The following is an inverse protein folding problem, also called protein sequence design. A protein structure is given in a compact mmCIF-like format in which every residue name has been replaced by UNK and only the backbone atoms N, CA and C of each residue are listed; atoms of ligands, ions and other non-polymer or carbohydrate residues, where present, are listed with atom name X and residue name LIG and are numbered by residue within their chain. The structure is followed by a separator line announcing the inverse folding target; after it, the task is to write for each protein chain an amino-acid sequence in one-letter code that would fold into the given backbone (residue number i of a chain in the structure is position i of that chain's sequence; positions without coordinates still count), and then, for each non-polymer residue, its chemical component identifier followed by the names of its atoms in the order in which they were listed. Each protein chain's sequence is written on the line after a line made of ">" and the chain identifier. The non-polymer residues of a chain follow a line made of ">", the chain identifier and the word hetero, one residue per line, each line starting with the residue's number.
data_IF_596202111970
#
_entry.id   IF_596202111970
#
_cell.length_a   1.000
_cell.length_b   1.000
_cell.length_c   1.000
_cell.angle_alpha   90.00
_cell.angle_beta   90.00
_cell.angle_gamma   90.00
#
_symmetry.space_group_name_H-M   'P 1'
#
loop_
_entity.id
_entity.type
_entity.pdbx_description
1 polymer ?
#
# COMPACT_ATOMS: atom_id res chain seq x y z
N UNK A 1 -60.43 0.26 -70.37
CA UNK A 1 -60.01 -0.83 -70.80
C UNK A 1 -58.64 -0.96 -69.85
N UNK A 2 -57.60 0.08 -70.11
CA UNK A 2 -56.87 -0.04 -68.28
C UNK A 2 -57.21 0.41 -67.45
N UNK A 3 -57.99 1.26 -66.88
CA UNK A 3 -58.71 1.45 -65.33
C UNK A 3 -59.63 0.44 -64.96
N UNK A 4 -59.67 -1.09 -65.60
CA UNK A 4 -60.08 -2.45 -65.01
C UNK A 4 -58.68 -3.44 -64.80
N UNK A 5 -57.98 -3.25 -65.73
CA UNK A 5 -56.49 -3.84 -65.23
C UNK A 5 -55.44 -3.30 -64.39
N UNK A 6 -56.01 -2.09 -63.78
CA UNK A 6 -55.11 -1.38 -62.84
C UNK A 6 -55.62 -2.05 -61.40
N UNK A 7 -57.00 -1.92 -61.46
CA UNK A 7 -57.81 -1.91 -60.25
C UNK A 7 -57.56 -3.39 -59.97
N UNK A 8 -57.24 -4.48 -61.05
CA UNK A 8 -57.68 -6.26 -60.40
C UNK A 8 -55.75 -6.12 -60.42
N UNK A 9 -54.88 -5.61 -60.83
CA UNK A 9 -53.48 -5.75 -60.07
C UNK A 9 -53.43 -5.46 -58.81
N UNK A 10 -54.10 -3.89 -58.81
CA UNK A 10 -54.01 -3.32 -56.93
C UNK A 10 -54.66 -4.36 -55.93
N UNK A 11 -55.60 -4.82 -56.60
CA UNK A 11 -56.34 -6.17 -55.32
C UNK A 11 -55.95 -7.55 -55.12
N UNK A 12 -54.90 -7.59 -56.42
CA UNK A 12 -54.06 -8.87 -56.16
C UNK A 12 -52.77 -8.40 -55.28
N UNK A 13 -52.31 -7.73 -55.40
CA UNK A 13 -51.27 -6.96 -54.80
C UNK A 13 -51.57 -6.79 -53.08
N UNK A 14 -52.78 -6.08 -53.01
CA UNK A 14 -52.94 -5.89 -51.36
C UNK A 14 -53.63 -7.23 -50.88
N UNK A 15 -54.05 -8.34 -51.65
CA UNK A 15 -54.18 -9.74 -50.89
C UNK A 15 -52.98 -10.51 -50.63
N UNK A 16 -52.13 -10.14 -51.52
CA UNK A 16 -50.72 -10.33 -51.52
C UNK A 16 -49.99 -10.43 -50.06
N UNK A 17 -50.35 -8.93 -50.00
CA UNK A 17 -49.82 -8.04 -49.02
C UNK A 17 -49.91 -8.86 -47.94
N UNK A 18 -51.59 -8.85 -47.58
CA UNK A 18 -52.14 -9.35 -46.39
C UNK A 18 -51.81 -10.96 -46.38
N UNK A 19 -51.38 -11.33 -47.35
CA UNK A 19 -51.43 -12.81 -46.87
C UNK A 19 -49.93 -13.14 -46.87
N UNK A 20 -49.41 -12.01 -46.84
CA UNK A 20 -47.57 -12.18 -46.09
C UNK A 20 -47.43 -11.49 -44.66
N UNK A 21 -48.69 -10.54 -44.31
CA UNK A 21 -48.71 -10.14 -42.88
C UNK A 21 -49.15 -10.51 -42.01
N UNK A 22 -50.35 -11.69 -42.67
CA UNK A 22 -50.49 -13.03 -41.69
C UNK A 22 -49.87 -14.24 -41.64
N UNK A 23 -49.24 -14.18 -42.18
CA UNK A 23 -47.88 -14.94 -42.45
C UNK A 23 -46.90 -14.61 -41.29
N UNK A 24 -46.40 -13.29 -40.87
CA UNK A 24 -45.64 -12.77 -39.94
C UNK A 24 -45.99 -12.73 -38.98
N UNK A 25 -47.63 -12.64 -38.88
CA UNK A 25 -48.08 -12.77 -37.48
C UNK A 25 -48.08 -13.97 -36.92
N UNK A 26 -48.38 -14.99 -37.72
CA UNK A 26 -47.90 -16.70 -37.04
C UNK A 26 -46.71 -16.54 -36.53
N UNK A 27 -45.71 -16.01 -36.82
CA UNK A 27 -44.41 -16.27 -35.80
C UNK A 27 -44.11 -15.50 -35.06
N UNK A 28 -45.12 -14.62 -34.33
CA UNK A 28 -44.81 -13.95 -33.53
C UNK A 28 -45.40 -14.42 -31.92
N UNK A 29 -44.74 -15.41 -31.46
CA UNK A 29 -44.72 -15.89 -29.94
C UNK A 29 -43.87 -16.30 -29.97
N UNK A 30 -42.58 -15.15 -29.76
CA UNK A 30 -41.59 -16.32 -28.45
C UNK A 30 -40.53 -15.28 -27.94
N UNK A 31 -40.44 -13.97 -27.98
CA UNK A 31 -39.37 -13.08 -27.80
C UNK A 31 -39.55 -12.68 -26.40
N UNK A 32 -40.39 -12.57 -25.59
CA UNK A 32 -41.39 -12.23 -24.12
C UNK A 32 -41.48 -13.54 -22.96
N UNK A 33 -40.83 -14.66 -23.00
CA UNK A 33 -40.79 -15.84 -22.11
C UNK A 33 -39.49 -15.78 -21.98
N UNK A 34 -39.19 -15.25 -20.92
CA UNK A 34 -37.40 -15.49 -20.24
C UNK A 34 -38.10 -16.23 -19.48
N UNK A 35 -37.94 -17.64 -19.65
CA UNK A 35 -38.52 -18.74 -19.05
C UNK A 35 -38.00 -18.63 -17.14
N UNK A 36 -39.02 -18.61 -15.95
CA UNK A 36 -38.53 -18.74 -14.90
C UNK A 36 -37.00 -19.34 -14.40
N UNK A 37 -37.00 -21.07 -15.29
CA UNK A 37 -35.90 -21.37 -14.74
C UNK A 37 -34.86 -20.91 -15.65
N UNK A 38 -34.43 -20.46 -16.92
CA UNK A 38 -33.25 -18.97 -17.09
C UNK A 38 -33.27 -18.13 -15.69
N UNK A 39 -34.35 -17.60 -15.46
CA UNK A 39 -34.14 -16.31 -14.34
C UNK A 39 -33.51 -16.85 -13.06
N UNK A 40 -33.68 -18.28 -12.64
CA UNK A 40 -33.28 -18.85 -11.45
C UNK A 40 -31.91 -19.19 -11.48
N UNK A 41 -31.80 -19.84 -13.16
CA UNK A 41 -30.60 -20.72 -12.90
C UNK A 41 -29.64 -18.85 -13.04
N UNK A 42 -29.57 -17.85 -13.71
CA UNK A 42 -28.98 -16.56 -13.37
C UNK A 42 -28.57 -16.05 -12.22
N UNK A 43 -29.96 -15.91 -11.32
CA UNK A 43 -29.65 -15.15 -9.97
C UNK A 43 -28.92 -16.55 -9.16
N UNK A 44 -29.17 -18.06 -9.45
CA UNK A 44 -27.97 -18.26 -8.67
C UNK A 44 -26.54 -18.64 -9.25
N UNK A 45 -26.48 -18.40 -10.23
CA UNK A 45 -24.92 -17.99 -10.72
C UNK A 45 -24.74 -16.72 -10.59
N UNK A 46 -25.03 -15.78 -10.69
CA UNK A 46 -24.68 -14.18 -9.96
C UNK A 46 -24.76 -14.57 -8.23
N UNK A 47 -25.04 -15.38 -7.56
CA UNK A 47 -24.99 -15.54 -6.17
C UNK A 47 -23.76 -16.42 -5.81
N UNK A 48 -23.68 -17.27 -6.72
CA UNK A 48 -22.42 -17.89 -6.22
C UNK A 48 -21.02 -17.35 -7.40
N UNK A 49 -20.83 -16.44 -7.90
CA UNK A 49 -20.00 -15.46 -8.29
C UNK A 49 -19.63 -14.55 -7.65
N UNK A 50 -20.57 -13.65 -6.73
CA UNK A 50 -20.52 -13.13 -5.63
C UNK A 50 -20.06 -14.00 -4.49
N UNK A 51 -20.61 -15.13 -4.16
CA UNK A 51 -19.87 -15.62 -2.84
C UNK A 51 -18.60 -15.85 -3.35
N UNK A 52 -18.12 -16.26 -4.43
CA UNK A 52 -16.86 -16.66 -4.35
C UNK A 52 -15.63 -15.46 -4.97
N UNK A 53 -16.65 -14.54 -5.23
CA UNK A 53 -15.38 -13.07 -4.86
C UNK A 53 -15.67 -12.34 -3.61
N UNK A 54 -16.64 -12.60 -2.70
CA UNK A 54 -16.34 -12.19 -1.63
C UNK A 54 -15.26 -12.90 -0.80
N UNK A 55 -15.33 -14.76 -0.88
CA UNK A 55 -14.46 -15.31 0.07
C UNK A 55 -12.99 -15.31 -0.92
N UNK A 56 -12.72 -14.86 -1.64
CA UNK A 56 -11.27 -14.46 -2.41
C UNK A 56 -10.48 -12.91 -1.95
N UNK A 57 -11.59 -12.36 -1.65
CA UNK A 57 -11.46 -10.81 -1.50
C UNK A 57 -11.25 -10.82 0.11
N UNK A 58 -11.90 -11.56 0.61
CA UNK A 58 -11.83 -11.68 2.30
C UNK A 58 -9.95 -12.84 2.57
N UNK A 59 -10.20 -13.69 1.82
CA UNK A 59 -8.68 -14.11 1.83
C UNK A 59 -7.69 -13.59 1.53
N UNK A 60 -7.24 -12.88 0.28
CA UNK A 60 -6.84 -11.94 -0.17
C UNK A 60 -6.33 -10.95 0.85
N UNK A 61 -7.32 -10.53 1.22
CA UNK A 61 -7.19 -9.38 2.68
C UNK A 61 -6.69 -9.47 3.86
N UNK A 62 -6.85 -10.98 4.27
CA UNK A 62 -6.74 -11.58 5.42
C UNK A 62 -4.93 -11.94 5.30
N UNK A 63 -4.60 -12.70 3.92
CA UNK A 63 -3.55 -12.96 3.57
C UNK A 63 -2.24 -11.11 3.82
N UNK A 64 -2.89 -9.71 3.39
CA UNK A 64 -2.55 -8.98 3.00
C UNK A 64 -1.87 -8.15 4.59
N UNK A 65 -3.21 -8.46 5.52
CA UNK A 65 -3.24 -8.46 6.58
C UNK A 65 -2.06 -9.45 7.97
N UNK A 66 -1.86 -10.48 7.19
CA UNK A 66 -0.85 -11.80 7.34
C UNK A 66 0.45 -11.23 7.17
N UNK A 67 0.91 -10.83 5.86
CA UNK A 67 1.96 -10.28 5.06
C UNK A 67 2.48 -8.91 5.78
N UNK A 68 1.44 -8.29 6.67
CA UNK A 68 2.22 -7.02 7.12
C UNK A 68 2.52 -7.57 8.51
N UNK A 69 2.53 -8.73 9.01
CA UNK A 69 3.29 -8.74 10.56
C UNK A 69 4.30 -9.76 9.92
N UNK A 70 5.49 -9.02 9.17
CA UNK A 70 6.75 -9.43 9.29
C UNK A 70 7.10 -10.09 10.82
N UNK A 71 7.31 -11.06 10.93
CA UNK A 71 7.97 -11.60 12.36
C UNK A 71 9.85 -10.60 11.92
N UNK A 72 9.71 -10.08 13.16
CA UNK A 72 11.17 -8.98 13.06
C UNK A 72 12.26 -10.24 13.21
N UNK A 73 12.93 -10.18 11.90
CA UNK A 73 14.11 -11.51 11.53
C UNK A 73 15.42 -10.42 12.71
N UNK A 74 15.77 -9.72 13.40
CA UNK A 74 16.34 -8.79 13.81
C UNK A 74 16.17 -8.18 15.33
N UNK A 75 16.83 -7.92 16.30
CA UNK A 75 16.54 -8.00 17.50
C UNK A 75 16.07 -6.80 17.98
N UNK A 76 14.62 -6.49 18.31
CA UNK A 76 14.29 -5.02 18.31
C UNK A 76 14.92 -4.02 19.97
N UNK A 77 15.06 -3.23 19.95
CA UNK A 77 15.80 -2.59 20.18
C UNK A 77 15.09 -1.87 21.28
N UNK A 78 13.65 -2.48 21.27
CA UNK A 78 12.66 -1.08 22.34
C UNK A 78 12.44 0.06 21.97
N UNK A 79 11.81 0.72 23.11
CA UNK A 79 11.29 1.69 23.30
C UNK A 79 12.32 3.29 24.09
N UNK A 80 13.03 2.41 25.20
CA UNK A 80 14.20 2.84 26.10
C UNK A 80 15.29 2.33 25.68
N UNK A 81 16.69 3.49 26.47
CA UNK A 81 17.80 3.11 26.26
C UNK A 81 18.14 1.58 27.32
N UNK A 82 17.21 1.53 28.32
CA UNK A 82 17.68 0.55 29.13
C UNK A 82 16.99 -0.66 28.32
N UNK A 83 15.92 -0.66 27.60
CA UNK A 83 15.68 -1.65 26.81
C UNK A 83 16.38 -2.12 25.89
N UNK A 84 16.83 -1.33 24.98
CA UNK A 84 18.02 -1.25 23.76
C UNK A 84 19.52 -1.85 24.21
N UNK A 85 20.04 -1.30 25.48
CA UNK A 85 21.10 -2.10 25.86
C UNK A 85 21.21 -3.47 26.56
N UNK A 86 19.84 -3.79 27.02
CA UNK A 86 19.30 -5.08 27.70
C UNK A 86 19.27 -5.74 26.22
N UNK A 87 18.94 -5.87 25.23
CA UNK A 87 18.75 -6.23 23.93
C UNK A 87 19.72 -5.90 23.04
N UNK A 88 21.23 -5.75 23.61
CA UNK A 88 22.57 -5.57 22.66
C UNK A 88 22.37 -4.62 21.94
N UNK A 89 21.63 -3.56 21.70
CA UNK A 89 21.49 -2.86 20.45
C UNK A 89 22.90 -1.91 20.97
N UNK A 90 23.31 -0.97 19.97
CA UNK A 90 24.13 -0.56 19.70
C UNK A 90 24.07 1.61 19.65
N UNK A 91 23.94 2.25 20.52
CA UNK A 91 23.31 3.71 20.05
C UNK A 91 24.44 3.93 19.10
N UNK A 92 23.67 4.88 17.94
CA UNK A 92 24.07 5.72 16.73
C UNK A 92 23.88 6.69 16.82
N UNK A 93 24.81 7.99 17.48
CA UNK A 93 24.79 9.39 17.20
C UNK A 93 24.43 9.77 16.08
N UNK A 94 25.14 9.94 14.78
CA UNK A 94 24.58 10.66 13.97
C UNK A 94 23.21 10.22 13.37
N UNK A 95 22.45 8.93 13.46
CA UNK A 95 21.47 8.68 13.69
C UNK A 95 20.13 8.99 14.85
N UNK A 96 20.56 9.42 15.81
CA UNK A 96 20.23 9.65 17.40
C UNK A 96 19.12 8.14 17.34
N UNK A 97 19.59 7.42 17.38
CA UNK A 97 18.72 5.76 17.28
C UNK A 97 19.92 4.60 17.86
N UNK A 98 18.86 3.60 18.39
CA UNK A 98 18.94 2.50 18.44
C UNK A 98 19.17 1.30 17.73
N UNK A 99 20.28 1.14 17.22
CA UNK A 99 20.52 0.31 16.26
C UNK A 99 20.92 -1.34 16.86
N UNK A 100 20.17 -2.72 15.77
CA UNK A 100 20.20 -4.04 16.18
C UNK A 100 21.96 -3.96 15.96
N UNK A 101 22.31 -5.15 16.74
CA UNK A 101 23.75 -5.71 16.70
C UNK A 101 24.14 -6.02 14.86
N UNK A 102 22.93 -6.68 14.04
CA UNK A 102 22.61 -7.19 12.98
C UNK A 102 23.11 -6.45 11.67
N UNK A 103 22.45 -5.31 12.19
CA UNK A 103 22.45 -4.00 11.65
C UNK A 103 23.22 -2.76 11.82
N UNK A 104 24.25 -2.86 12.60
CA UNK A 104 25.35 -2.04 13.53
C UNK A 104 26.58 -1.82 12.08
N UNK A 105 26.35 -0.35 11.61
CA UNK A 105 27.43 -0.42 10.53
C UNK A 105 28.59 0.28 11.36
N UNK A 106 29.59 -0.40 12.21
CA UNK A 106 30.61 0.33 12.97
C UNK A 106 31.70 0.82 11.97
N UNK A 107 31.93 0.36 11.14
CA UNK A 107 33.16 1.22 10.25
C UNK A 107 32.18 2.20 9.77
N UNK A 108 31.24 2.73 9.32
CA UNK A 108 30.49 4.12 8.76
C UNK A 108 30.70 5.32 10.14
N UNK A 109 30.71 4.59 11.37
CA UNK A 109 30.69 5.59 12.51
C UNK A 109 31.53 5.28 13.21
N UNK A 110 32.59 4.93 12.65
CA UNK A 110 34.62 5.49 12.39
C UNK A 110 34.71 6.97 12.43
N UNK A 111 35.20 7.66 13.39
CA UNK A 111 35.35 8.91 12.68
C UNK A 111 33.77 10.18 12.63
N UNK A 112 32.88 9.63 13.01
CA UNK A 112 31.91 10.57 12.94
C UNK A 112 31.51 10.85 14.16
N UNK A 113 31.97 11.81 15.25
CA UNK A 113 31.28 11.89 16.63
C UNK A 113 30.54 13.44 16.59
N UNK A 114 29.01 13.58 16.39
CA UNK A 114 28.51 14.82 16.38
C UNK A 114 28.60 15.66 17.58
N UNK A 115 28.97 15.44 18.65
CA UNK A 115 29.16 15.88 20.31
C UNK A 115 30.83 16.26 20.06
N UNK A 116 31.40 16.04 19.50
CA UNK A 116 33.15 16.57 19.24
C UNK A 116 33.00 18.04 19.27
N UNK A 117 32.14 18.86 18.74
CA UNK A 117 32.33 20.23 18.47
C UNK A 117 30.87 20.54 18.60
N UNK A 118 30.55 22.15 18.86
CA UNK A 118 28.99 22.57 18.70
C UNK A 118 28.35 22.45 20.15
N UNK A 119 27.58 23.24 19.89
CA UNK A 119 26.26 23.59 21.39
C UNK A 119 25.49 22.58 21.78
N UNK A 120 24.60 21.96 22.66
CA UNK A 120 23.70 21.00 22.61
C UNK A 120 22.84 21.16 23.38
N UNK A 121 21.57 21.54 23.25
CA UNK A 121 20.95 22.12 24.07
C UNK A 121 19.51 20.80 24.62
N UNK A 122 18.97 20.74 26.02
CA UNK A 122 17.49 20.55 26.21
C UNK A 122 16.61 21.10 25.72
N UNK A 123 16.95 22.10 25.76
CA UNK A 123 15.42 23.14 25.24
C UNK A 123 15.82 23.59 23.83
N UNK A 124 14.65 24.35 23.61
CA UNK A 124 14.90 24.81 21.83
C UNK A 124 15.29 26.67 22.25
N UNK A 125 15.40 27.21 23.74
CA UNK A 125 15.82 28.21 24.00
C UNK A 125 17.49 28.41 24.08
N UNK A 126 17.85 27.19 24.15
CA UNK A 126 19.17 27.13 24.84
C UNK A 126 19.73 27.76 26.01
N UNK A 127 18.99 27.67 26.73
CA UNK A 127 19.29 27.87 28.04
C UNK A 127 19.91 26.96 28.81
N UNK A 128 19.88 25.58 28.86
CA UNK A 128 19.87 24.13 29.23
C UNK A 128 21.03 23.53 28.67
N UNK A 129 22.17 23.69 28.26
CA UNK A 129 23.36 22.93 27.71
C UNK A 129 23.22 21.28 28.90
N UNK A 130 23.28 20.85 27.11
CA UNK A 130 22.93 18.94 27.63
C UNK A 130 24.02 18.38 27.94
N UNK A 131 24.56 17.43 28.62
CA UNK A 131 25.66 17.10 29.31
C UNK A 131 26.00 15.94 27.91
N UNK A 132 26.96 15.89 27.45
CA UNK A 132 27.28 15.50 26.32
C UNK A 132 27.62 13.74 26.10
N UNK A 133 28.16 13.59 27.52
CA UNK A 133 28.06 11.90 27.95
C UNK A 133 27.20 11.45 28.11
N UNK A 134 25.66 11.91 28.27
CA UNK A 134 24.61 11.36 28.17
C UNK A 134 24.13 11.20 26.82
N UNK A 135 24.52 12.45 25.91
CA UNK A 135 24.15 12.16 24.51
C UNK A 135 25.10 11.22 23.70
N UNK A 136 25.87 11.18 23.98
CA UNK A 136 26.66 9.89 23.77
C UNK A 136 26.33 8.60 24.10
N UNK A 137 25.84 8.53 25.51
CA UNK A 137 25.22 7.30 25.85
C UNK A 137 23.99 7.17 25.40
N UNK A 138 23.38 8.01 24.62
CA UNK A 138 22.16 7.79 24.00
C UNK A 138 20.75 7.86 24.87
N UNK A 139 20.75 8.72 26.33
CA UNK A 139 19.94 9.03 26.97
C UNK A 139 19.06 10.04 26.93
N UNK A 140 18.94 10.67 26.20
CA UNK A 140 18.47 11.67 25.74
C UNK A 140 17.76 12.13 24.38
N UNK A 141 16.30 11.90 24.30
CA UNK A 141 15.55 11.73 23.37
C UNK A 141 15.45 12.58 22.32
N UNK A 142 15.72 14.06 23.08
CA UNK A 142 15.72 15.17 22.02
C UNK A 142 16.30 16.26 22.68
N UNK A 143 17.26 16.89 21.71
CA UNK A 143 17.96 17.77 21.51
C UNK A 143 17.95 19.18 20.74
N UNK A 144 18.41 20.40 20.80
CA UNK A 144 18.89 21.31 19.77
C UNK A 144 19.81 21.81 19.88
N UNK A 145 20.00 21.88 18.59
CA UNK A 145 21.46 22.20 18.29
C UNK A 145 21.25 23.51 16.71
N UNK A 146 22.83 23.80 16.45
CA UNK A 146 22.92 24.47 15.24
C UNK A 146 22.38 23.93 13.80
N UNK A 147 21.74 24.74 12.95
CA UNK A 147 21.45 24.09 11.64
C UNK A 147 22.19 23.37 10.98
N UNK A 148 23.78 23.49 11.39
CA UNK A 148 24.91 22.83 10.83
C UNK A 148 24.91 21.09 11.31
N UNK A 149 24.56 20.59 12.07
CA UNK A 149 23.90 19.45 12.68
C UNK A 149 23.17 19.28 11.83
N UNK A 150 22.34 19.67 11.25
CA UNK A 150 20.84 18.94 10.10
C UNK A 150 21.42 18.92 9.55
N UNK A 151 22.87 19.74 8.76
CA UNK A 151 23.25 19.02 6.87
C UNK A 151 23.83 18.11 7.40
N UNK A 152 24.74 17.30 8.41
CA UNK A 152 25.71 16.42 8.85
C UNK A 152 25.19 15.72 8.99
N UNK A 153 23.91 15.20 9.86
CA UNK A 153 23.30 14.45 10.45
C UNK A 153 21.99 13.75 8.86
N UNK A 154 21.97 14.97 7.87
CA UNK A 154 21.37 14.26 6.52
C UNK A 154 22.28 13.80 5.51
N UNK A 155 23.21 14.15 5.54
CA UNK A 155 24.27 14.01 4.59
C UNK A 155 25.02 12.45 4.90
N UNK A 156 24.78 12.07 6.01
CA UNK A 156 25.21 11.01 6.68
C UNK A 156 24.24 10.04 6.88
N UNK A 157 23.08 10.20 7.02
CA UNK A 157 21.96 9.17 6.71
C UNK A 157 21.73 8.96 5.02
N UNK A 158 22.35 9.61 4.61
CA UNK A 158 22.19 9.28 3.02
C UNK A 158 23.12 8.52 2.52
N UNK A 159 24.63 8.90 3.18
CA UNK A 159 25.63 7.43 3.39
C UNK A 159 25.12 5.92 3.78
N UNK A 160 24.64 6.23 4.60
CA UNK A 160 24.26 5.13 5.83
C UNK A 160 23.26 4.27 4.40
N UNK A 161 22.46 4.95 3.70
CA UNK A 161 21.51 4.70 2.94
C UNK A 161 22.06 3.70 1.68
N UNK A 162 23.02 4.75 1.29
CA UNK A 162 23.59 4.14 -0.23
C UNK A 162 24.60 2.89 0.12
N UNK A 163 25.23 3.04 1.85
CA UNK A 163 25.88 2.04 1.76
C UNK A 163 24.87 0.53 1.58
N UNK A 164 23.79 0.70 2.36
CA UNK A 164 22.89 -0.33 2.64
C UNK A 164 22.39 -0.90 1.60
N UNK A 165 22.11 0.10 0.22
CA UNK A 165 21.52 -0.82 -1.09
C UNK A 165 22.87 -1.19 -2.02
N UNK A 166 23.91 -0.34 -1.72
CA UNK A 166 24.91 -1.16 -2.50
C UNK A 166 25.70 -2.06 -2.10
N UNK A 167 24.94 -2.37 -0.43
CA UNK A 167 25.27 -4.17 0.09
C UNK A 167 24.37 -4.81 0.16
N UNK A 168 23.20 -4.28 -0.23
CA UNK A 168 22.23 -5.15 -0.90
C UNK A 168 21.63 -5.29 0.95
N UNK A 169 21.63 -4.43 1.64
CA UNK A 169 21.27 -4.43 3.15
C UNK A 169 19.30 -4.37 3.15
N UNK A 170 18.94 -4.82 3.81
CA UNK A 170 17.63 -4.69 4.58
C UNK A 170 17.64 -3.30 5.48
N UNK A 171 16.30 -2.41 5.13
CA UNK A 171 16.23 -0.70 5.44
C UNK A 171 15.45 -1.18 6.62
N UNK A 172 15.59 -0.83 7.94
CA UNK A 172 14.83 -1.44 9.44
C UNK A 172 14.37 0.30 9.62
N UNK A 173 13.35 0.55 10.21
CA UNK A 173 12.59 1.60 10.37
C UNK A 173 13.48 2.26 11.67
N UNK A 174 14.06 3.11 11.83
CA UNK A 174 14.62 3.54 12.72
C UNK A 174 13.98 4.22 13.71
N UNK A 175 13.36 3.16 14.68
CA UNK A 175 12.55 3.48 15.37
C UNK A 175 13.47 4.93 16.19
N UNK A 176 12.53 6.29 16.11
CA UNK A 176 13.29 7.41 16.74
C UNK A 176 12.08 7.04 18.04
N UNK A 177 12.90 6.63 19.20
CA UNK A 177 11.96 6.26 20.27
C UNK A 177 11.80 7.59 20.75
#
# INVERSE_FOLDING_TARGET
>A
MLKHLYTSLRDSAEERQDATLLKDEKHLPLYLETDRFTLWIRRVSYAACAALFTTCAAILIVWSLAATQGDATWTSCGRSPEVARMNGCNYHPMLSAWIPPECSTLELMEGYDPYAEGEWYLDDNSMQPADRDMLRAGEVRFVYTANAFHVQHCTYAWKVLSWAVENRRSLINIQLW
#
